data_IF_640160620760
#
_entry.id   IF_640160620760
#
_cell.length_a   1.000
_cell.length_b   1.000
_cell.length_c   1.000
_cell.angle_alpha   90.00
_cell.angle_beta   90.00
_cell.angle_gamma   90.00
#
_symmetry.space_group_name_H-M   'P 1'
#
loop_
_entity.id
_entity.type
_entity.pdbx_description
1 polymer ?
#
# COMPACT_ATOMS: atom_id res chain seq x y z
N UNK A 1 -5.94 -7.43 4.19
CA UNK A 1 -6.77 -6.86 3.52
C UNK A 1 -7.27 -7.57 2.40
N UNK A 2 -8.17 -7.35 1.60
CA UNK A 2 -9.02 -7.92 0.04
C UNK A 2 -8.65 -6.40 -0.58
N UNK A 3 -8.53 -6.31 -1.89
CA UNK A 3 -8.29 -4.98 -2.14
C UNK A 3 -8.40 -4.89 -3.69
N UNK A 4 -9.62 -4.90 -5.08
CA UNK A 4 -9.53 -4.93 -6.13
C UNK A 4 -8.06 -3.88 -6.49
N UNK A 5 -7.21 -4.16 -7.93
CA UNK A 5 -6.49 -3.88 -8.19
C UNK A 5 -6.29 -1.83 -9.21
N UNK A 6 -7.11 -1.45 -8.23
CA UNK A 6 -7.79 -0.26 -9.24
C UNK A 6 -7.34 0.89 -8.61
N UNK A 7 -7.40 2.01 -9.83
CA UNK A 7 -6.60 3.59 -9.55
C UNK A 7 -7.58 4.25 -7.55
N UNK A 8 -8.55 3.25 -7.31
CA UNK A 8 -8.83 3.97 -6.01
C UNK A 8 -7.90 3.21 -4.99
N UNK A 9 -7.64 2.15 -4.98
CA UNK A 9 -7.01 1.21 -4.08
C UNK A 9 -5.42 1.73 -4.44
N UNK A 10 -5.05 2.21 -5.48
CA UNK A 10 -3.91 3.05 -5.81
C UNK A 10 -3.63 4.67 -4.77
N UNK A 11 -5.27 5.01 -4.79
CA UNK A 11 -4.96 6.22 -4.58
C UNK A 11 -5.00 6.20 -2.85
N UNK A 12 -5.91 4.97 -2.44
CA UNK A 12 -5.94 5.13 -0.82
C UNK A 12 -4.11 4.60 -0.39
N UNK A 13 -3.37 3.88 -0.94
CA UNK A 13 -1.74 3.31 -0.95
C UNK A 13 -0.88 5.02 -1.03
N UNK A 14 -1.03 5.65 -2.07
CA UNK A 14 -0.55 6.99 -2.13
C UNK A 14 -0.57 8.20 -1.08
N UNK A 15 -1.94 8.06 -0.90
CA UNK A 15 -2.49 9.17 0.32
C UNK A 15 -0.98 9.82 1.59
N UNK A 16 -0.64 8.72 2.35
CA UNK A 16 0.20 9.20 3.11
C UNK A 16 1.30 9.92 2.68
N UNK A 17 1.72 9.40 1.42
CA UNK A 17 3.18 10.13 0.73
C UNK A 17 2.89 11.61 0.26
N UNK A 18 1.73 11.26 0.01
CA UNK A 18 1.44 13.03 -1.06
C UNK A 18 0.64 13.65 0.03
N UNK A 19 0.16 13.15 1.06
CA UNK A 19 -0.50 14.39 2.62
C UNK A 19 1.03 14.51 2.87
N UNK A 20 2.24 13.84 3.30
CA UNK A 20 2.93 14.31 3.76
C UNK A 20 3.80 15.35 3.15
N UNK A 21 3.84 15.19 2.03
CA UNK A 21 4.84 16.29 1.10
C UNK A 21 4.11 17.73 1.35
N UNK A 22 2.76 18.02 1.57
CA UNK A 22 1.96 18.99 1.36
C UNK A 22 1.59 19.40 3.14
N UNK A 23 1.45 18.39 3.87
CA UNK A 23 1.95 18.67 5.41
C UNK A 23 3.29 19.62 5.64
N UNK A 24 4.29 18.74 5.37
CA UNK A 24 5.76 19.42 5.49
C UNK A 24 5.50 21.20 4.95
N UNK A 25 4.97 21.02 3.61
CA UNK A 25 5.28 22.58 2.82
C UNK A 25 4.56 23.83 3.72
N UNK A 26 3.29 22.96 4.14
CA UNK A 26 2.40 23.61 5.16
C UNK A 26 3.18 24.19 6.24
N UNK A 27 3.75 23.46 6.81
CA UNK A 27 4.24 23.40 8.39
C UNK A 27 5.49 24.64 8.06
N UNK A 28 5.98 24.54 6.97
CA UNK A 28 7.41 25.26 6.32
C UNK A 28 6.74 26.60 6.06
N UNK A 29 5.57 26.94 5.47
CA UNK A 29 4.38 28.51 5.32
C UNK A 29 4.31 28.60 6.80
N UNK A 30 3.88 27.94 7.66
CA UNK A 30 3.57 28.40 8.71
C UNK A 30 4.95 28.95 9.86
N UNK A 31 5.75 28.30 10.10
CA UNK A 31 7.51 29.09 10.37
C UNK A 31 7.28 30.36 9.46
N UNK A 32 7.60 30.10 8.43
CA UNK A 32 7.83 31.74 7.54
C UNK A 32 6.01 32.52 8.34
N UNK A 33 5.29 32.38 8.76
CA UNK A 33 4.38 33.27 8.67
C UNK A 33 4.97 33.83 10.06
N UNK A 34 5.37 32.58 11.02
CA UNK A 34 5.60 32.53 12.46
C UNK A 34 6.21 34.03 12.64
N UNK A 35 8.12 33.44 11.74
CA UNK A 35 9.14 34.39 11.81
C UNK A 35 8.80 35.84 11.64
N UNK A 36 8.04 36.11 9.86
CA UNK A 36 7.58 37.17 9.75
C UNK A 36 6.76 38.22 10.77
N UNK A 37 5.97 37.35 11.62
CA UNK A 37 4.79 38.19 12.38
C UNK A 37 4.99 38.21 13.93
N UNK A 38 6.12 37.43 14.39
CA UNK A 38 7.15 37.23 15.71
C UNK A 38 5.51 37.01 16.91
N UNK A 39 4.37 36.25 16.58
CA UNK A 39 3.07 36.28 17.22
C UNK A 39 2.33 34.94 17.37
N UNK A 40 2.41 34.24 18.31
CA UNK A 40 2.22 34.66 19.76
C UNK A 40 2.45 33.35 20.66
N UNK A 41 3.43 33.56 21.73
CA UNK A 41 3.86 33.14 22.73
C UNK A 41 4.27 33.83 24.35
N UNK A 42 4.56 33.60 25.53
CA UNK A 42 5.06 33.84 26.67
C UNK A 42 4.67 33.12 27.40
N UNK A 43 4.26 33.28 28.96
CA UNK A 43 4.00 32.38 29.47
C UNK A 43 3.17 32.51 31.03
N UNK A 44 2.55 32.99 31.61
CA UNK A 44 2.14 33.65 33.33
C UNK A 44 2.65 32.30 34.10
N UNK A 45 3.99 31.79 34.28
CA UNK A 45 4.30 31.24 35.48
C UNK A 45 4.90 32.03 36.47
N UNK A 46 3.88 32.69 37.26
CA UNK A 46 3.50 33.56 37.82
C UNK A 46 3.19 35.16 37.39
N UNK A 47 3.42 35.89 36.27
CA UNK A 47 2.90 36.63 35.53
C UNK A 47 3.28 36.76 34.03
N UNK A 48 4.05 36.15 33.33
CA UNK A 48 4.69 36.74 31.94
C UNK A 48 3.91 36.03 30.50
N UNK A 49 2.62 35.62 30.54
CA UNK A 49 1.80 35.75 29.17
C UNK A 49 1.34 34.31 28.05
N UNK A 50 0.85 33.06 27.97
CA UNK A 50 0.98 32.14 27.18
C UNK A 50 -0.16 32.02 26.18
N UNK A 51 0.61 31.54 24.67
CA UNK A 51 -0.18 31.43 23.31
C UNK A 51 1.01 29.73 22.64
N UNK A 52 0.29 28.97 22.86
CA UNK A 52 0.80 28.05 21.81
C UNK A 52 0.45 27.83 20.04
N UNK A 53 1.35 27.91 19.07
CA UNK A 53 0.79 27.87 18.01
C UNK A 53 0.06 26.68 17.77
N UNK A 54 -1.11 26.48 18.02
CA UNK A 54 -1.91 25.38 17.83
C UNK A 54 -2.02 24.81 16.34
N UNK A 55 -2.03 25.52 15.39
CA UNK A 55 -1.60 25.33 13.82
C UNK A 55 -0.75 24.43 13.51
N UNK A 56 0.46 25.00 14.16
CA UNK A 56 1.64 24.23 14.03
C UNK A 56 1.65 22.94 14.53
N UNK A 57 1.13 22.83 16.06
CA UNK A 57 1.19 21.38 16.94
C UNK A 57 0.19 20.53 15.90
N UNK A 58 -1.09 20.93 15.62
CA UNK A 58 -1.81 20.02 14.74
C UNK A 58 -1.14 19.77 13.49
N UNK A 59 -0.35 20.54 12.79
CA UNK A 59 0.53 20.10 11.55
C UNK A 59 1.74 18.70 12.10
N UNK A 60 1.90 19.22 12.95
CA UNK A 60 3.51 18.19 13.70
C UNK A 60 2.34 16.94 13.79
N UNK A 61 1.24 16.68 14.72
CA UNK A 61 0.68 15.82 14.68
C UNK A 61 0.45 15.03 13.13
N UNK A 62 -0.05 15.38 12.40
CA UNK A 62 -0.62 14.90 10.89
C UNK A 62 0.74 14.65 10.57
N UNK A 63 1.60 15.10 10.67
CA UNK A 63 2.93 14.75 9.95
C UNK A 63 3.35 13.71 10.67
N UNK A 64 3.39 13.20 11.74
CA UNK A 64 3.38 12.02 12.69
C UNK A 64 2.74 10.71 12.05
N UNK A 65 1.68 10.69 12.14
CA UNK A 65 0.23 10.31 12.05
C UNK A 65 0.46 9.73 10.44
N UNK A 66 0.60 10.66 9.35
CA UNK A 66 1.26 10.33 7.88
C UNK A 66 2.43 9.30 7.86
N UNK A 67 3.57 9.70 8.42
CA UNK A 67 5.07 9.22 9.14
C UNK A 67 4.66 7.61 9.21
N UNK A 68 4.22 7.35 9.89
CA UNK A 68 3.83 5.96 10.90
C UNK A 68 2.86 5.20 9.66
N UNK A 69 1.98 5.71 9.10
CA UNK A 69 1.28 4.78 8.00
C UNK A 69 2.12 4.82 6.80
N UNK A 70 3.54 5.39 6.80
CA UNK A 70 3.89 5.16 5.36
C UNK A 70 5.41 4.07 5.84
N UNK A 71 5.31 4.12 7.26
CA UNK A 71 6.53 3.21 8.05
C UNK A 71 5.41 1.75 7.81
N UNK A 72 4.11 1.94 8.71
CA UNK A 72 3.15 0.44 8.20
C UNK A 72 3.50 0.02 6.67
N UNK A 73 3.10 1.03 5.83
CA UNK A 73 3.21 0.65 4.47
C UNK A 73 4.44 0.03 4.07
N UNK A 74 5.34 -0.09 4.44
CA UNK A 74 6.91 0.08 4.02
C UNK A 74 8.26 -1.30 5.08
N UNK A 75 7.09 -1.44 6.04
CA UNK A 75 7.12 -2.38 6.79
C UNK A 75 7.42 -3.90 6.16
N UNK A 76 8.27 -4.33 6.42
CA UNK A 76 8.97 -5.89 6.26
C UNK A 76 8.11 -6.62 6.76
N UNK A 77 6.88 -6.76 7.86
CA UNK A 77 5.76 -7.26 8.15
C UNK A 77 4.55 -7.28 7.69
N UNK A 78 4.68 -6.07 6.86
CA UNK A 78 3.66 -5.46 5.45
C UNK A 78 3.88 -6.64 4.13
N UNK A 79 3.08 -7.49 3.61
CA UNK A 79 3.02 -7.76 2.26
C UNK A 79 1.80 -7.91 1.37
N UNK A 80 2.32 -6.89 0.85
CA UNK A 80 1.23 -6.51 -0.47
C UNK A 80 1.68 -8.28 -1.17
N UNK A 81 0.32 -8.90 -1.79
CA UNK A 81 0.41 -10.23 -2.71
C UNK A 81 0.14 -9.59 -3.51
N UNK A 82 0.60 -9.85 -4.86
CA UNK A 82 -0.20 -8.61 -6.31
C UNK A 82 -1.05 -10.18 -7.10
N UNK A 83 -2.48 -10.31 -6.78
CA UNK A 83 -2.82 -11.32 -7.81
C UNK A 83 -3.11 -10.78 -9.13
N UNK A 84 -3.34 -11.83 -9.99
CA UNK A 84 -3.27 -11.33 -11.36
C UNK A 84 -3.92 -12.74 -12.02
N UNK A 85 -5.03 -12.77 -13.07
CA UNK A 85 -5.24 -13.72 -14.04
C UNK A 85 -4.44 -13.71 -15.24
N UNK A 86 -4.19 -15.30 -15.79
CA UNK A 86 -3.37 -14.89 -16.88
C UNK A 86 -4.14 -14.68 -18.61
N UNK A 87 -4.53 -13.67 -17.85
CA UNK A 87 -4.70 -13.07 -19.20
C UNK A 87 -4.44 -11.36 -19.94
N UNK A 88 -4.79 -10.69 -20.67
CA UNK A 88 -4.45 -9.59 -21.19
C UNK A 88 -4.63 -8.15 -20.37
N UNK A 89 -5.86 -8.25 -20.28
CA UNK A 89 -5.78 -6.93 -19.53
C UNK A 89 -5.91 -6.94 -17.76
N UNK A 90 -5.65 -8.12 -17.13
CA UNK A 90 -5.21 -8.65 -15.97
C UNK A 90 -3.98 -7.96 -15.71
N UNK A 91 -2.78 -8.68 -16.79
CA UNK A 91 -1.44 -8.22 -16.95
C UNK A 91 -1.47 -6.94 -17.01
N UNK A 92 -2.42 -6.18 -17.83
CA UNK A 92 -2.13 -4.59 -17.82
C UNK A 92 -2.21 -3.55 -16.69
N UNK A 93 -3.40 -4.24 -15.65
CA UNK A 93 -3.81 -3.83 -14.45
C UNK A 93 -2.68 -4.25 -13.27
N UNK A 94 -2.14 -5.37 -13.54
CA UNK A 94 -1.21 -5.87 -12.58
C UNK A 94 0.42 -5.09 -13.24
N UNK A 95 0.93 -4.76 -13.98
CA UNK A 95 1.60 -4.00 -14.59
C UNK A 95 1.57 -2.44 -13.97
N UNK A 96 0.69 -2.08 -14.49
CA UNK A 96 0.31 -0.29 -13.63
C UNK A 96 -0.10 -0.09 -12.62
N UNK A 97 0.03 -1.22 -11.34
CA UNK A 97 -0.27 -1.38 -9.70
C UNK A 97 1.06 -1.95 -9.32
N UNK A 98 2.52 -2.58 -9.99
CA UNK A 98 3.52 -2.44 -9.98
C UNK A 98 4.45 -1.61 -9.78
N UNK A 99 3.89 -0.68 -10.91
CA UNK A 99 4.54 0.47 -11.27
C UNK A 99 4.48 1.81 -10.47
N UNK A 100 3.26 1.67 -10.07
CA UNK A 100 2.67 2.93 -8.86
C UNK A 100 3.26 2.35 -7.34
N UNK A 101 3.24 1.18 -6.98
CA UNK A 101 3.39 0.37 -6.00
C UNK A 101 5.06 1.11 -5.66
N UNK A 102 5.96 0.55 -7.05
CA UNK A 102 7.64 1.24 -6.99
C UNK A 102 7.36 2.77 -6.56
N UNK A 103 6.98 3.42 -7.60
CA UNK A 103 6.82 4.94 -7.64
C UNK A 103 6.82 5.46 -5.48
N UNK A 104 5.78 4.83 -5.14
CA UNK A 104 5.76 4.98 -3.72
C UNK A 104 6.78 4.27 -2.79
N UNK A 105 7.57 3.45 -2.92
CA UNK A 105 8.51 2.63 -2.05
C UNK A 105 8.22 1.76 -1.57
N UNK A 106 6.38 1.33 -2.10
CA UNK A 106 5.84 0.14 -1.22
C UNK A 106 6.80 -1.45 -1.94
N UNK A 107 7.23 -2.56 -1.36
CA UNK A 107 6.88 -3.56 -2.07
C UNK A 107 6.06 -4.43 -2.22
N UNK A 108 6.55 -4.98 -3.31
CA UNK A 108 5.09 -6.58 -3.75
C UNK A 108 6.32 -7.32 -2.95
N UNK A 109 5.32 -8.01 -2.53
CA UNK A 109 6.06 -9.26 -1.53
C UNK A 109 5.99 -11.05 -2.80
N UNK A 110 4.97 -10.82 -3.50
CA UNK A 110 4.69 -11.97 -4.31
C UNK A 110 4.28 -11.75 -5.38
N UNK A 111 3.56 -12.64 -6.39
CA UNK A 111 2.55 -12.19 -7.61
C UNK A 111 1.70 -14.16 -7.14
N UNK A 112 0.39 -14.01 -7.32
CA UNK A 112 -0.23 -14.98 -7.25
C UNK A 112 -0.94 -14.88 -8.13
N UNK A 113 -0.67 -15.79 -9.18
CA UNK A 113 -1.14 -16.41 -10.96
C UNK A 113 -2.80 -17.23 -10.62
N UNK A 114 -4.06 -16.70 -10.52
CA UNK A 114 -4.78 -17.06 -11.11
C UNK A 114 -5.87 -17.74 -12.28
N UNK A 115 -6.16 -19.14 -11.78
CA UNK A 115 -7.04 -19.35 -13.12
C UNK A 115 -5.53 -20.10 -14.08
N UNK A 116 -5.06 -20.24 -13.79
CA UNK A 116 -3.80 -21.04 -14.67
C UNK A 116 -4.32 -22.20 -15.21
N UNK A 117 -3.82 -22.64 -16.87
CA UNK A 117 -4.90 -23.54 -17.45
C UNK A 117 -3.27 -24.75 -17.72
N UNK A 118 -3.15 -25.84 -17.59
CA UNK A 118 -2.29 -26.69 -17.80
C UNK A 118 -0.49 -26.21 -17.13
N UNK A 119 -0.82 -25.86 -15.82
CA UNK A 119 0.09 -24.99 -14.93
C UNK A 119 1.43 -23.90 -16.26
N UNK A 120 0.44 -23.11 -17.31
CA UNK A 120 1.35 -22.44 -18.10
C UNK A 120 0.91 -20.84 -17.99
N UNK A 121 1.93 -20.13 -17.82
CA UNK A 121 2.10 -18.78 -17.71
C UNK A 121 2.70 -17.85 -19.07
N UNK A 122 1.77 -17.11 -19.58
CA UNK A 122 2.47 -15.95 -20.84
C UNK A 122 3.45 -15.67 -20.77
N UNK A 123 4.60 -15.59 -22.06
CA UNK A 123 6.13 -15.33 -21.33
C UNK A 123 6.05 -13.82 -21.25
N UNK A 124 4.85 -12.74 -21.61
CA UNK A 124 5.43 -11.72 -20.82
C UNK A 124 4.76 -11.16 -19.68
N UNK A 125 4.23 -12.45 -19.07
CA UNK A 125 3.79 -12.59 -17.37
C UNK A 125 5.01 -13.26 -16.29
N UNK A 126 6.05 -14.19 -17.14
CA UNK A 126 7.10 -14.52 -16.79
C UNK A 126 8.30 -13.74 -16.89
N UNK A 127 8.63 -13.07 -17.61
CA UNK A 127 9.46 -11.49 -18.43
C UNK A 127 9.08 -11.01 -17.41
N UNK A 128 7.87 -10.30 -16.58
CA UNK A 128 7.61 -8.66 -15.98
C UNK A 128 8.11 -9.08 -14.45
N UNK A 129 7.74 -10.39 -14.62
CA UNK A 129 7.59 -10.39 -12.85
C UNK A 129 8.51 -11.83 -12.35
N UNK A 130 9.65 -12.11 -12.92
CA UNK A 130 10.74 -12.63 -12.99
C UNK A 130 11.49 -12.70 -11.55
N UNK A 131 11.68 -11.12 -11.32
CA UNK A 131 12.23 -11.42 -9.60
C UNK A 131 11.39 -11.87 -8.80
N UNK A 132 9.88 -11.36 -8.72
CA UNK A 132 9.15 -12.19 -7.55
C UNK A 132 9.03 -13.82 -7.80
N UNK A 133 8.26 -14.28 -6.14
CA UNK A 133 8.31 -15.46 -6.29
C UNK A 133 6.80 -15.36 -6.54
N UNK A 134 6.68 -16.20 -7.64
CA UNK A 134 4.96 -16.43 -8.41
C UNK A 134 4.29 -17.83 -7.94
N UNK A 135 3.44 -17.93 -7.60
CA UNK A 135 2.71 -18.88 -7.12
C UNK A 135 1.68 -19.16 -8.07
N UNK A 136 1.27 -20.35 -8.51
CA UNK A 136 0.01 -20.72 -9.57
C UNK A 136 -0.87 -21.60 -8.90
N UNK A 137 -2.47 -20.51 -8.80
CA UNK A 137 -3.49 -21.07 -8.88
C UNK A 137 -4.27 -21.58 -10.07
N UNK A 138 -4.55 -23.39 -10.35
CA UNK A 138 -4.85 -24.11 -11.67
C UNK A 138 -6.64 -23.46 -11.40
N UNK A 139 -7.06 -23.28 -12.53
CA UNK A 139 -8.60 -22.91 -12.55
C UNK A 139 -9.11 -24.35 -12.41
N UNK A 140 -10.36 -24.03 -10.98
CA UNK A 140 -11.25 -24.74 -10.61
C UNK A 140 -12.10 -25.21 -11.86
N UNK A 141 -12.70 -26.53 -11.60
CA UNK A 141 -13.11 -26.78 -12.36
C UNK A 141 -14.55 -26.82 -12.41
N UNK A 142 -15.27 -26.02 -11.51
CA UNK A 142 -16.63 -25.73 -11.05
C UNK A 142 -16.42 -24.15 -9.97
N UNK A 143 -17.56 -23.93 -10.02
CA UNK A 143 -17.63 -22.33 -9.30
C UNK A 143 -17.09 -22.58 -8.02
N UNK A 144 -16.52 -21.96 -7.21
CA UNK A 144 -15.94 -21.86 -5.92
C UNK A 144 -16.96 -20.99 -5.01
N UNK A 145 -17.72 -21.80 -4.40
CA UNK A 145 -19.00 -21.80 -4.03
C UNK A 145 -19.20 -22.12 -2.42
N UNK A 146 -19.31 -21.62 -1.52
CA UNK A 146 -19.09 -22.35 0.28
C UNK A 146 -17.75 -22.78 0.40
N UNK A 147 -17.96 -23.21 1.94
CA UNK A 147 -16.60 -23.17 2.85
C UNK A 147 -15.70 -24.62 1.98
N UNK A 148 -16.49 -25.65 2.01
CA UNK A 148 -16.49 -27.26 1.75
C UNK A 148 -15.88 -27.17 -0.08
N UNK A 149 -16.26 -26.41 -0.88
CA UNK A 149 -15.85 -26.21 -2.24
C UNK A 149 -14.44 -25.41 -2.06
N UNK A 150 -14.30 -24.56 -1.22
CA UNK A 150 -13.29 -23.47 -0.96
C UNK A 150 -11.66 -24.74 -0.61
N UNK A 151 -12.61 -25.66 0.55
CA UNK A 151 -11.78 -26.08 1.52
C UNK A 151 -10.90 -27.35 0.38
N UNK A 152 -12.02 -28.11 -0.27
CA UNK A 152 -11.62 -29.03 -1.38
C UNK A 152 -10.80 -28.42 -2.16
N UNK A 153 -10.93 -27.38 -2.60
CA UNK A 153 -10.09 -26.81 -3.92
C UNK A 153 -8.87 -26.24 -3.05
N UNK A 154 -8.52 -25.80 -1.86
CA UNK A 154 -7.35 -25.46 -1.37
C UNK A 154 -6.82 -27.24 -0.74
N UNK A 155 -7.20 -27.84 -0.55
CA UNK A 155 -6.82 -29.20 -0.27
C UNK A 155 -6.24 -30.01 -1.27
N UNK A 156 -6.08 -29.78 -2.17
CA UNK A 156 -6.22 -30.12 -3.63
C UNK A 156 -5.06 -29.78 -4.23
N UNK A 157 -4.53 -28.65 -3.53
CA UNK A 157 -3.75 -27.51 -4.39
C UNK A 157 -2.90 -26.94 -2.80
N UNK A 158 -2.54 -28.06 -1.86
CA UNK A 158 -1.64 -28.00 -0.72
C UNK A 158 -0.44 -27.45 -1.41
N UNK A 159 0.36 -28.29 -2.40
CA UNK A 159 1.67 -27.89 -2.79
C UNK A 159 1.72 -26.86 -2.91
N UNK A 160 0.58 -25.51 -3.59
CA UNK A 160 0.70 -24.42 -3.45
C UNK A 160 0.21 -23.30 -2.58
N UNK A 161 -0.62 -24.12 -1.38
CA UNK A 161 -0.33 -23.56 -0.34
C UNK A 161 0.85 -23.58 0.57
N UNK A 162 1.55 -24.70 0.51
CA UNK A 162 2.92 -24.32 1.17
C UNK A 162 3.99 -23.47 1.68
N UNK A 163 3.52 -23.12 0.01
CA UNK A 163 4.44 -21.53 -0.83
C UNK A 163 3.79 -20.44 -0.40
N UNK A 164 3.19 -20.32 0.16
CA UNK A 164 2.75 -19.19 1.09
C UNK A 164 3.23 -19.18 2.41
N UNK A 165 3.30 -17.71 2.53
CA UNK A 165 3.68 -17.22 4.47
C UNK A 165 2.53 -17.27 4.95
#
# INVERSE_FOLDING_TARGET
FDMAPTALTMRFFSLPFITLVWLKELLKLRKNIYTKKEIISKIKLGRKEIEQDKVKAKLEELINDNQHLQEYFTARETKINLVVNNDRLSFSEAVRTKQKLTKIGIPINRVVVNKVQNNEITESLRAEFNDYKMTLFPLASGGLLGLETLQLYLDKNQNVLNDLP
#
